data_IF_944715858383
#
_entry.id   IF_944715858383
#
_cell.length_a   1.000
_cell.length_b   1.000
_cell.length_c   1.000
_cell.angle_alpha   90.00
_cell.angle_beta   90.00
_cell.angle_gamma   90.00
#
_symmetry.space_group_name_H-M   'P 1'
#
loop_
_entity.id
_entity.type
_entity.pdbx_description
1 polymer ?
#
# COMPACT_ATOMS: atom_id res chain seq x y z
N UNK A 1 22.87 -7.98 12.67
CA UNK A 1 21.56 -8.53 12.70
C UNK A 1 21.28 -9.19 11.65
N UNK A 2 20.16 -10.21 11.81
CA UNK A 2 20.33 -11.45 10.78
C UNK A 2 19.51 -11.16 9.70
N UNK A 3 18.93 -12.06 8.61
CA UNK A 3 18.34 -11.96 7.41
C UNK A 3 16.56 -11.56 8.14
N UNK A 4 16.94 -12.66 8.85
CA UNK A 4 15.57 -13.06 10.35
C UNK A 4 14.75 -11.92 11.05
N UNK A 5 16.03 -11.63 11.65
CA UNK A 5 15.73 -10.22 12.13
C UNK A 5 15.28 -9.11 11.79
N UNK A 6 15.85 -8.86 10.55
CA UNK A 6 15.29 -7.76 9.83
C UNK A 6 13.79 -7.85 9.28
N UNK A 7 13.91 -9.42 8.75
CA UNK A 7 12.15 -9.52 8.45
C UNK A 7 11.50 -9.86 9.33
N UNK A 8 11.60 -9.79 10.40
CA UNK A 8 10.75 -9.89 11.31
C UNK A 8 10.23 -8.69 12.01
N UNK A 9 11.56 -7.45 11.73
CA UNK A 9 11.19 -6.65 12.06
C UNK A 9 10.28 -5.21 11.06
N UNK A 10 10.54 -6.30 9.81
CA UNK A 10 9.86 -5.57 8.35
C UNK A 10 8.12 -5.80 8.80
N UNK A 11 8.00 -7.19 9.02
CA UNK A 11 6.45 -7.75 9.42
C UNK A 11 6.09 -6.52 10.23
N UNK A 12 6.48 -6.37 11.79
CA UNK A 12 6.55 -5.79 12.94
C UNK A 12 6.04 -4.08 11.77
N UNK A 13 6.70 -3.75 11.53
CA UNK A 13 6.40 -2.25 10.98
C UNK A 13 5.38 -2.59 9.90
N UNK A 14 5.37 -3.13 8.73
CA UNK A 14 4.05 -3.10 8.47
C UNK A 14 2.81 -3.15 9.07
N UNK A 15 2.68 -4.14 9.97
CA UNK A 15 1.33 -4.22 11.14
C UNK A 15 0.91 -3.43 11.53
N UNK A 16 2.50 -2.62 12.36
CA UNK A 16 1.68 -1.32 13.10
C UNK A 16 1.32 0.07 12.15
N UNK A 17 2.24 0.31 11.28
CA UNK A 17 1.59 1.16 10.26
C UNK A 17 0.59 0.77 9.49
N UNK A 18 0.04 -0.27 9.06
CA UNK A 18 -1.63 -1.10 8.39
C UNK A 18 -2.88 -0.42 9.88
N UNK A 19 -1.82 -0.84 11.30
CA UNK A 19 -3.14 -0.79 12.49
C UNK A 19 -2.93 1.06 12.27
N UNK A 20 -2.06 1.55 12.48
CA UNK A 20 -2.20 3.02 12.13
C UNK A 20 -3.22 3.69 11.57
N UNK A 21 -2.84 3.14 10.09
CA UNK A 21 -3.33 4.01 9.10
C UNK A 21 -5.02 4.03 8.88
N UNK A 22 -5.67 2.40 9.15
CA UNK A 22 -6.52 2.20 9.73
C UNK A 22 -7.55 2.28 10.28
N UNK A 23 -6.37 3.44 11.65
CA UNK A 23 -7.43 4.25 12.73
C UNK A 23 -7.65 5.70 11.88
N UNK A 24 -6.66 6.15 11.27
CA UNK A 24 -6.66 7.52 10.46
C UNK A 24 -8.00 7.75 9.62
N UNK A 25 -7.67 6.42 9.13
CA UNK A 25 -9.13 6.70 7.48
C UNK A 25 -10.62 6.12 8.43
N UNK A 26 -10.58 6.12 9.60
CA UNK A 26 -11.70 5.61 10.28
C UNK A 26 -12.92 6.31 9.45
N UNK A 27 -13.01 7.09 9.34
CA UNK A 27 -14.26 8.36 9.10
C UNK A 27 -13.95 8.50 7.31
N UNK A 28 -13.61 8.66 6.88
CA UNK A 28 -12.98 8.05 5.07
C UNK A 28 -13.23 7.21 4.50
N UNK A 29 -14.25 7.62 3.48
CA UNK A 29 -15.35 6.69 2.57
C UNK A 29 -14.00 6.11 1.32
N UNK A 30 -13.97 5.04 0.59
CA UNK A 30 -13.40 4.49 -0.06
C UNK A 30 -12.40 2.87 0.09
N UNK A 31 -12.35 2.28 -0.82
CA UNK A 31 -11.64 1.13 -0.99
C UNK A 31 -10.58 1.18 -0.50
N UNK A 32 -9.59 -0.07 -0.35
CA UNK A 32 -8.63 0.27 0.17
C UNK A 32 -7.29 -0.51 -1.24
N UNK A 33 -6.24 -0.31 -1.51
CA UNK A 33 -5.51 -0.32 -2.60
C UNK A 33 -4.30 -1.19 -1.59
N UNK A 34 -3.94 -2.35 -2.46
CA UNK A 34 -2.85 -3.57 -1.70
C UNK A 34 -2.26 -3.47 -3.23
N UNK A 35 -0.96 -2.80 -3.10
CA UNK A 35 0.40 -3.05 -4.41
C UNK A 35 1.29 -4.36 -4.21
N UNK A 36 1.20 -5.37 -4.69
CA UNK A 36 1.85 -6.32 -4.42
C UNK A 36 1.56 -7.14 -3.27
N UNK A 37 0.91 -8.54 -3.66
CA UNK A 37 0.29 -9.55 -3.02
C UNK A 37 0.98 -10.29 -2.34
N UNK A 38 1.98 -10.74 -3.13
CA UNK A 38 2.99 -11.58 -2.66
C UNK A 38 2.31 -12.89 -2.03
N UNK A 39 2.79 -13.25 -0.75
CA UNK A 39 1.99 -14.33 0.10
C UNK A 39 0.97 -14.11 0.20
N UNK A 40 0.25 -12.72 0.89
CA UNK A 40 -0.93 -12.14 0.70
C UNK A 40 -0.97 -12.04 2.65
N UNK A 41 -0.22 -12.04 3.16
CA UNK A 41 -0.27 -11.51 4.82
C UNK A 41 -0.41 -10.19 4.97
N UNK A 42 -0.07 -9.61 4.41
CA UNK A 42 -0.63 -7.98 4.32
C UNK A 42 -2.39 -7.89 4.22
N UNK A 43 -2.11 -8.34 2.80
CA UNK A 43 -3.57 -8.22 2.29
C UNK A 43 -4.83 -9.27 3.63
N UNK A 44 -4.21 -10.22 3.91
CA UNK A 44 -5.15 -10.82 4.83
C UNK A 44 -5.14 -10.12 6.47
N UNK A 45 -4.35 -9.61 6.70
CA UNK A 45 -4.27 -8.49 7.56
C UNK A 45 -5.19 -7.45 7.35
N UNK A 46 -5.50 -6.45 6.11
CA UNK A 46 -6.20 -5.55 6.13
C UNK A 46 -7.41 -6.16 5.62
N UNK A 47 -7.93 -7.06 5.15
CA UNK A 47 -9.69 -7.57 5.65
C UNK A 47 -9.96 -8.13 6.93
N UNK A 48 -8.94 -8.68 8.09
CA UNK A 48 -9.11 -8.38 9.53
C UNK A 48 -9.97 -7.19 10.12
N UNK A 49 -8.73 -5.85 9.54
CA UNK A 49 -8.85 -4.32 10.20
C UNK A 49 -10.03 -3.56 9.91
N UNK A 50 -10.15 -4.23 8.52
CA UNK A 50 -10.89 -3.47 7.87
C UNK A 50 -11.99 -4.26 7.02
N UNK A 51 -12.64 -4.82 7.58
CA UNK A 51 -13.78 -5.86 7.03
C UNK A 51 -15.09 -5.20 6.17
N UNK A 52 -15.40 -4.04 6.15
CA UNK A 52 -16.52 -3.30 5.32
C UNK A 52 -16.19 -2.82 4.07
N UNK A 53 -14.58 -2.81 4.20
CA UNK A 53 -13.76 -2.15 2.61
C UNK A 53 -13.46 -3.24 1.50
N UNK A 54 -14.28 -2.89 0.66
CA UNK A 54 -13.39 -3.80 -0.75
C UNK A 54 -11.85 -3.22 -1.13
N UNK A 55 -11.21 -4.18 -1.19
CA UNK A 55 -9.95 -4.01 -1.13
C UNK A 55 -9.64 -4.47 -2.61
N UNK A 56 -8.68 -3.82 -3.40
CA UNK A 56 -8.64 -4.08 -4.70
C UNK A 56 -6.61 -3.98 -4.65
N UNK A 57 -6.29 -5.45 -5.32
CA UNK A 57 -5.24 -6.16 -4.95
C UNK A 57 -4.04 -5.58 -6.30
N UNK A 58 -3.11 -5.19 -6.41
CA UNK A 58 -2.60 -5.24 -8.24
C UNK A 58 -1.46 -5.93 -7.59
N UNK A 59 -1.30 -7.40 -8.53
CA UNK A 59 -0.38 -8.27 -8.67
C UNK A 59 -0.07 -8.96 -10.13
N UNK A 60 1.34 -9.07 -10.31
CA UNK A 60 1.41 -9.48 -11.52
C UNK A 60 1.49 -10.83 -11.66
N UNK A 61 1.83 -11.75 -10.79
CA UNK A 61 1.90 -13.08 -10.44
C UNK A 61 1.69 -13.62 -9.55
N UNK A 62 0.29 -14.22 -9.40
CA UNK A 62 -0.54 -15.17 -7.97
C UNK A 62 0.04 -15.97 -7.42
N UNK A 63 0.56 -16.16 -6.03
CA UNK A 63 1.79 -16.82 -5.26
C UNK A 63 1.39 -16.88 -4.13
N UNK A 64 -0.19 -16.44 -3.98
CA UNK A 64 -0.12 -16.19 -2.48
C UNK A 64 -0.80 -17.81 -1.94
N UNK A 65 -1.27 -17.32 -0.56
CA UNK A 65 -1.79 -18.24 0.36
C UNK A 65 -3.29 -19.02 -0.74
N UNK A 66 -3.63 -20.07 -0.12
CA UNK A 66 -4.78 -20.17 -0.92
C UNK A 66 -6.14 -19.32 -0.71
N UNK A 67 -6.22 -19.04 0.59
CA UNK A 67 -7.26 -18.46 1.85
C UNK A 67 -6.90 -16.94 1.37
N UNK A 68 -5.62 -16.47 0.85
CA UNK A 68 -5.52 -14.83 0.41
C UNK A 68 -5.28 -14.74 -0.51
N UNK A 69 -6.53 -15.09 -1.78
CA UNK A 69 -6.36 -15.08 -3.36
C UNK A 69 -7.72 -14.28 -3.31
N UNK A 70 -7.69 -13.15 -3.64
CA UNK A 70 -8.50 -11.80 -3.45
C UNK A 70 -9.33 -12.35 -5.27
N UNK A 71 -10.49 -11.99 -5.26
CA UNK A 71 -11.81 -12.69 -5.87
C UNK A 71 -11.27 -11.81 -7.40
N UNK A 72 -11.57 -12.13 -8.63
CA UNK A 72 -11.66 -11.58 -9.93
C UNK A 72 -11.57 -10.31 -10.15
N UNK A 73 -12.80 -9.78 -9.30
CA UNK A 73 -13.32 -8.36 -9.22
C UNK A 73 -12.41 -7.46 -8.49
N UNK A 74 -11.75 -7.74 -7.68
CA UNK A 74 -10.58 -7.42 -7.33
C UNK A 74 -9.45 -7.36 -7.29
N UNK A 75 -8.68 -8.60 -7.96
CA UNK A 75 -7.53 -9.08 -8.47
C UNK A 75 -7.22 -8.26 -10.03
N UNK A 76 -6.15 -7.05 -9.83
CA UNK A 76 -5.54 -6.14 -11.09
C UNK A 76 -4.24 -6.64 -11.49
N UNK A 77 -4.89 -7.98 -12.26
CA UNK A 77 -3.81 -8.56 -12.75
C UNK A 77 -2.55 -8.09 -13.85
N UNK A 78 -1.52 -7.51 -13.69
CA UNK A 78 -0.37 -7.41 -14.24
C UNK A 78 0.98 -6.32 -13.79
N UNK A 79 1.57 -6.29 -14.57
CA UNK A 79 2.78 -5.38 -14.24
C UNK A 79 2.33 -3.89 -13.66
N UNK A 80 2.44 -2.86 -12.47
CA UNK A 80 1.97 -1.80 -12.42
C UNK A 80 2.52 -0.57 -13.24
N UNK A 81 3.13 -0.82 -13.84
CA UNK A 81 3.44 0.01 -15.08
C UNK A 81 2.24 0.15 -16.56
N UNK A 82 1.56 -1.17 -16.45
CA UNK A 82 -0.11 -0.98 -17.31
C UNK A 82 -0.63 -0.78 -16.30
N UNK A 83 -1.05 -1.37 -15.28
CA UNK A 83 -2.01 -1.44 -14.45
C UNK A 83 -2.19 0.02 -13.56
N UNK A 84 -1.55 0.33 -13.07
CA UNK A 84 -1.77 2.01 -11.83
C UNK A 84 -1.91 2.71 -12.70
N UNK A 85 -2.09 2.99 -14.40
CA UNK A 85 -2.69 3.99 -15.26
C UNK A 85 -3.71 4.29 -15.44
N UNK A 86 -4.44 2.37 -15.61
CA UNK A 86 -6.03 2.34 -15.91
C UNK A 86 -6.53 1.96 -14.54
N UNK A 87 -6.19 2.03 -13.05
CA UNK A 87 -6.15 1.53 -11.96
C UNK A 87 -7.78 2.81 -11.86
N UNK A 88 -8.06 3.54 -12.33
CA UNK A 88 -9.09 4.44 -12.00
C UNK A 88 -10.82 3.50 -13.04
N UNK A 89 -10.32 2.88 -13.64
CA UNK A 89 -11.49 2.30 -14.52
C UNK A 89 -11.56 1.10 -13.82
N UNK A 90 -10.93 0.51 -12.92
CA UNK A 90 -11.00 -1.07 -12.04
C UNK A 90 -11.67 -0.62 -10.88
N UNK A 91 -11.23 0.78 -9.82
CA UNK A 91 -11.46 0.89 -8.63
C UNK A 91 -13.03 1.91 -8.99
N UNK A 92 -14.09 1.63 -8.13
CA UNK A 92 -14.89 2.75 -8.30
C UNK A 92 -15.32 3.69 -8.05
N UNK A 93 -14.50 4.06 -6.56
CA UNK A 93 -14.36 5.64 -6.03
C UNK A 93 -12.79 5.77 -5.45
N UNK A 94 -12.31 7.08 -5.28
CA UNK A 94 -10.81 7.54 -4.71
C UNK A 94 -10.89 6.27 -3.42
N UNK A 95 -9.42 5.69 -3.12
CA UNK A 95 -9.30 4.94 -2.37
C UNK A 95 -8.85 5.90 -0.86
N UNK A 96 -9.50 4.91 0.10
CA UNK A 96 -9.16 5.82 1.82
C UNK A 96 -7.41 5.31 2.23
N UNK A 97 -6.91 4.08 1.90
CA UNK A 97 -5.68 3.77 2.10
C UNK A 97 -5.16 3.04 0.67
N UNK A 98 -3.79 3.21 0.68
CA UNK A 98 -2.60 2.57 0.12
C UNK A 98 -1.31 2.24 0.45
N UNK A 99 -1.29 0.37 0.74
CA UNK A 99 -0.48 -0.23 1.03
C UNK A 99 0.37 -0.78 0.05
N UNK A 100 1.98 0.00 -0.01
CA UNK A 100 2.27 -0.31 -1.47
C UNK A 100 3.83 -1.42 -0.65
N UNK A 101 4.02 -2.67 -0.54
CA UNK A 101 5.20 -3.63 -0.57
C UNK A 101 6.15 -3.93 -1.83
N UNK A 102 6.57 -3.36 -1.90
CA UNK A 102 7.10 -3.40 -3.63
C UNK A 102 8.78 -3.43 -3.96
N UNK A 103 9.16 -3.76 -2.79
CA UNK A 103 10.33 -3.69 -2.75
C UNK A 103 11.27 -5.24 -3.23
N UNK A 104 12.36 -5.13 -3.95
CA UNK A 104 12.54 -6.21 -4.19
C UNK A 104 14.06 -6.88 -4.15
N UNK A 105 14.60 -8.10 -4.10
CA UNK A 105 16.34 -7.86 -4.12
C UNK A 105 16.85 -6.97 -4.87
N UNK A 106 16.48 -6.98 -6.08
CA UNK A 106 16.52 -5.65 -7.52
C UNK A 106 16.64 -4.45 -6.87
N UNK A 107 17.13 -3.17 -6.69
CA UNK A 107 17.11 -2.22 -6.28
C UNK A 107 16.81 -1.26 -7.71
N UNK A 108 16.75 -1.87 -8.98
CA UNK A 108 16.73 -0.21 -9.98
C UNK A 108 15.60 -0.77 -10.32
N UNK A 109 14.77 -2.30 -9.73
CA UNK A 109 13.54 -1.95 -10.47
C UNK A 109 13.11 -1.56 -8.94
N UNK A 110 13.22 -1.90 -8.11
CA UNK A 110 12.30 -0.89 -6.64
C UNK A 110 12.57 0.25 -6.71
N UNK A 111 13.58 0.90 -7.25
CA UNK A 111 13.37 2.26 -7.65
C UNK A 111 12.12 2.88 -8.32
N UNK A 112 12.23 1.95 -9.87
CA UNK A 112 11.27 2.32 -11.14
C UNK A 112 9.89 2.03 -10.35
N UNK A 113 10.01 1.04 -9.36
CA UNK A 113 8.30 1.21 -9.18
C UNK A 113 7.91 1.82 -8.16
N UNK A 114 8.59 2.50 -7.05
CA UNK A 114 8.54 3.64 -5.91
C UNK A 114 8.20 4.76 -7.12
N UNK A 115 9.21 4.97 -7.96
CA UNK A 115 8.30 6.33 -8.48
C UNK A 115 7.53 6.23 -9.10
N UNK A 116 6.68 5.22 -9.93
CA UNK A 116 5.45 4.49 -10.60
C UNK A 116 4.35 4.62 -9.44
N UNK A 117 4.92 4.21 -8.65
CA UNK A 117 3.63 4.44 -7.06
C UNK A 117 3.79 5.63 -6.13
N UNK A 118 4.43 6.81 -6.46
CA UNK A 118 4.21 7.96 -5.82
C UNK A 118 4.03 8.83 -6.99
N UNK A 119 3.82 8.30 -8.10
CA UNK A 119 3.13 9.35 -9.18
C UNK A 119 1.65 9.10 -9.14
N UNK A 120 1.29 7.48 -9.29
CA UNK A 120 0.03 7.09 -9.38
C UNK A 120 -0.66 7.59 -8.16
N UNK A 121 -0.66 7.27 -6.87
CA UNK A 121 -1.32 7.13 -5.75
C UNK A 121 -2.05 8.30 -5.26
N UNK A 122 -1.18 9.82 -5.48
CA UNK A 122 -2.25 10.47 -5.31
C UNK A 122 -3.19 10.97 -6.03
N UNK A 123 -3.83 10.38 -7.34
CA UNK A 123 -4.45 10.51 -8.14
C UNK A 123 -5.75 9.67 -8.02
N UNK A 124 -5.42 8.10 -7.32
CA UNK A 124 -6.50 7.68 -7.09
C UNK A 124 -6.53 7.38 -5.67
N UNK A 125 -6.10 8.43 -4.79
CA UNK A 125 -6.61 8.49 -3.65
C UNK A 125 -7.56 9.79 -3.50
N UNK A 126 -8.44 9.77 -1.79
CA UNK A 126 -9.52 10.72 -1.96
C UNK A 126 -8.54 11.95 -0.67
N UNK A 127 -8.80 12.86 -1.03
CA UNK A 127 -8.17 13.88 0.13
C UNK A 127 -8.65 12.90 1.50
N UNK A 128 -7.52 13.66 2.36
CA UNK A 128 -6.85 12.63 4.15
C UNK A 128 -6.26 11.08 3.78
N UNK A 129 -6.85 9.98 2.79
CA UNK A 129 -6.50 8.73 2.83
C UNK A 129 -4.95 9.14 3.14
N UNK A 130 -4.29 7.59 2.85
CA UNK A 130 -3.05 7.44 4.17
C UNK A 130 -2.24 6.21 2.47
N UNK A 131 -1.30 6.71 2.67
CA UNK A 131 -0.19 5.52 2.36
C UNK A 131 1.08 5.26 3.00
N UNK A 132 1.12 3.67 2.77
CA UNK A 132 1.47 2.71 3.75
C UNK A 132 2.82 2.13 2.82
N UNK A 133 3.98 2.25 2.88
CA UNK A 133 4.97 2.25 1.76
C UNK A 133 6.17 1.59 2.37
N UNK A 134 6.68 0.07 1.75
CA UNK A 134 7.94 -0.51 2.25
C UNK A 134 9.67 0.46 1.72
N UNK A 135 8.84 1.37 0.49
CA UNK A 135 9.96 2.32 -0.16
C UNK A 135 9.49 4.25 0.15
N UNK A 136 10.02 4.73 0.26
CA UNK A 136 9.79 6.33 0.07
C UNK A 136 9.07 6.73 -0.78
N UNK A 137 8.49 7.55 -1.08
CA UNK A 137 7.71 7.87 -2.16
C UNK A 137 7.89 9.59 -1.89
N UNK A 138 8.20 9.98 -3.48
CA UNK A 138 8.58 11.24 -3.11
C UNK A 138 7.33 11.87 -4.29
N UNK A 139 6.29 12.68 -3.67
CA UNK A 139 5.60 13.55 -4.66
C UNK A 139 4.87 14.74 -3.67
N UNK A 140 4.30 15.48 -4.12
CA UNK A 140 4.13 17.07 -3.14
C UNK A 140 2.71 17.22 -2.41
N UNK A 141 1.86 15.87 -3.08
CA UNK A 141 0.55 15.64 -2.39
C UNK A 141 0.44 14.62 -1.25
N UNK A 142 1.56 14.08 -1.08
CA UNK A 142 1.80 12.87 -0.31
C UNK A 142 3.11 13.31 1.34
N UNK A 143 2.17 13.92 2.49
CA UNK A 143 3.11 14.81 3.34
C UNK A 143 3.43 13.17 4.33
N UNK A 144 4.99 13.31 4.07
CA UNK A 144 4.85 12.17 5.94
C UNK A 144 3.96 12.69 7.11
N UNK A 145 3.81 11.74 7.46
CA UNK A 145 3.44 11.60 8.43
C UNK A 145 3.75 10.90 9.73
N UNK A 146 4.03 10.92 11.08
CA UNK A 146 4.68 10.31 12.32
C UNK A 146 4.58 8.97 12.31
N UNK A 147 5.51 7.98 12.47
CA UNK A 147 5.35 6.16 12.95
C UNK A 147 4.39 5.83 13.92
N UNK A 148 4.23 4.58 13.73
CA UNK A 148 3.98 4.02 14.98
C UNK A 148 5.25 4.26 16.05
N UNK A 149 5.08 4.15 17.59
CA UNK A 149 6.32 3.57 18.25
C UNK A 149 6.27 2.22 17.53
N UNK A 150 7.79 2.09 18.00
CA UNK A 150 8.83 0.84 17.57
C UNK A 150 8.85 0.50 16.55
N UNK A 151 8.30 1.66 15.39
CA UNK A 151 9.02 1.65 14.21
C UNK A 151 10.10 2.36 13.80
N UNK A 152 11.12 1.55 13.45
CA UNK A 152 12.46 2.23 13.27
C UNK A 152 12.07 3.47 11.75
N UNK A 153 12.76 4.37 11.49
CA UNK A 153 12.72 5.31 10.35
C UNK A 153 13.92 4.75 9.61
N UNK A 154 12.96 4.90 8.14
CA UNK A 154 13.50 4.27 7.19
C UNK A 154 13.57 2.92 6.94
N UNK A 155 12.65 2.10 7.60
CA UNK A 155 12.03 0.88 7.51
C UNK A 155 10.58 0.84 6.88
N UNK A 156 9.57 1.42 7.02
CA UNK A 156 8.39 1.56 6.45
C UNK A 156 8.27 3.46 6.12
N UNK A 157 7.02 3.53 5.78
CA UNK A 157 7.07 5.41 5.89
C UNK A 157 5.46 5.24 5.52
N UNK A 158 4.88 6.25 6.39
CA UNK A 158 3.72 7.04 6.49
C UNK A 158 3.13 8.05 5.44
N UNK A 159 2.41 8.20 4.62
CA UNK A 159 1.94 9.78 3.96
C UNK A 159 0.38 9.94 4.01
N UNK A 160 0.00 10.73 4.45
CA UNK A 160 -1.26 11.70 4.48
C UNK A 160 -1.46 12.31 3.55
N UNK A 161 -2.68 11.99 2.37
CA UNK A 161 -2.85 12.25 0.94
C UNK A 161 -3.20 13.74 1.48
N UNK A 162 -2.96 15.22 0.87
CA UNK A 162 -3.31 16.55 1.07
C UNK A 162 -3.15 17.20 -0.23
N UNK A 163 -3.85 17.86 -0.62
CA UNK A 163 -4.14 18.72 -1.84
C UNK A 163 -3.34 20.13 -1.97
N UNK A 164 -2.67 19.59 -2.30
CA UNK A 164 -1.31 21.11 -2.33
C UNK A 164 -2.27 22.40 -3.28
N UNK A 165 -1.79 23.53 -2.20
CA UNK A 165 -2.61 24.67 -2.87
C UNK A 165 -2.02 24.77 -4.15
N UNK A 166 -3.46 25.52 -5.32
CA UNK A 166 -3.19 26.42 -6.28
C UNK A 166 -1.68 27.57 -6.14
#
# INVERSE_FOLDING_TARGET
>A
MSRLDSFIRRLTAQRACLDRAAEIIRDLDGPVLELGLGNGRTYDHLRSILPDREIFVFERKVAAHPDCIPDDAHLISGDLAETLPRAAERIPAPAALAHADIGSGDAEATARNAARVAAALPVLLAPGAVVAADQPLDDPRLRPIDLPEGVAPGRYHLYLRVEVPE
#
